data_IF_557078924834
#
_entry.id   IF_557078924834
#
_cell.length_a   1.000
_cell.length_b   1.000
_cell.length_c   1.000
_cell.angle_alpha   90.00
_cell.angle_beta   90.00
_cell.angle_gamma   90.00
#
_symmetry.space_group_name_H-M   'P 1'
#
loop_
_entity.id
_entity.type
_entity.pdbx_description
1 polymer ?
#
# COMPACT_ATOMS: atom_id res chain seq x y z
N UNK A 1 -10.34 16.05 11.70
CA UNK A 1 -9.72 15.70 10.66
C UNK A 1 -9.82 14.47 10.24
N UNK A 2 -9.74 13.89 9.13
CA UNK A 2 -9.95 12.58 8.45
C UNK A 2 -9.10 11.65 8.39
N UNK A 3 -7.84 12.08 7.86
CA UNK A 3 -6.33 11.56 8.22
C UNK A 3 -5.81 10.70 9.32
N UNK A 4 -6.05 11.20 10.78
CA UNK A 4 -5.57 10.42 11.88
C UNK A 4 -6.41 9.37 12.12
N UNK A 5 -8.17 9.65 11.68
CA UNK A 5 -8.74 8.26 11.75
C UNK A 5 -8.44 7.22 10.77
N UNK A 6 -8.34 7.93 9.79
CA UNK A 6 -7.74 6.43 8.63
C UNK A 6 -6.50 5.64 9.32
N UNK A 7 -5.13 6.62 9.73
CA UNK A 7 -4.19 5.68 9.99
C UNK A 7 -4.70 4.77 11.36
N UNK A 8 -5.76 4.98 12.19
CA UNK A 8 -6.23 3.46 12.88
C UNK A 8 -6.97 2.84 12.38
N UNK A 9 -7.55 2.84 10.83
CA UNK A 9 -8.50 1.77 10.50
C UNK A 9 -8.48 1.75 9.15
N UNK A 10 -7.13 2.14 8.42
CA UNK A 10 -6.69 1.90 7.23
C UNK A 10 -7.14 0.72 6.43
N UNK A 11 -7.81 0.09 5.60
CA UNK A 11 -7.89 -0.75 5.03
C UNK A 11 -6.53 -1.63 4.36
N UNK A 12 -5.85 -2.63 4.61
CA UNK A 12 -4.90 -3.22 4.51
C UNK A 12 -5.19 -5.10 4.01
N UNK A 13 -4.59 -5.79 3.30
CA UNK A 13 -4.95 -6.51 2.09
C UNK A 13 -3.17 -7.33 2.18
N UNK A 14 -3.98 -8.71 2.34
CA UNK A 14 -2.96 -10.05 2.52
C UNK A 14 -2.19 -10.29 1.14
N UNK A 15 -0.73 -9.74 0.61
CA UNK A 15 -0.43 -10.12 -0.57
C UNK A 15 0.23 -11.27 -0.17
N UNK A 16 0.60 -12.17 -1.12
CA UNK A 16 1.56 -13.02 -1.12
C UNK A 16 2.59 -12.88 -2.34
N UNK A 17 4.09 -12.91 -1.14
CA UNK A 17 5.07 -12.87 -1.61
C UNK A 17 6.28 -14.14 -1.83
N UNK A 18 6.83 -14.24 -2.67
CA UNK A 18 7.45 -15.65 -3.46
C UNK A 18 8.93 -15.15 -2.29
N UNK A 19 9.25 -16.12 -1.24
CA UNK A 19 10.51 -16.33 -0.52
C UNK A 19 11.20 -17.37 -0.82
N UNK A 20 12.43 -17.30 -1.03
CA UNK A 20 13.33 -18.44 -0.64
C UNK A 20 13.64 -18.91 0.72
N UNK A 21 13.43 -20.17 1.19
CA UNK A 21 13.37 -20.28 2.58
C UNK A 21 14.17 -21.90 2.52
N UNK A 22 15.10 -22.21 3.25
CA UNK A 22 15.57 -23.36 3.51
C UNK A 22 14.38 -24.46 3.21
N UNK A 23 14.62 -25.63 2.75
CA UNK A 23 13.43 -26.68 2.83
C UNK A 23 13.03 -27.03 4.04
N UNK A 24 14.03 -27.03 5.03
CA UNK A 24 13.58 -27.50 6.77
C UNK A 24 12.81 -26.76 7.04
N UNK A 25 12.91 -25.45 6.81
CA UNK A 25 11.76 -24.19 7.46
C UNK A 25 10.59 -24.32 6.90
N UNK A 26 10.09 -24.79 5.38
CA UNK A 26 9.13 -24.98 4.69
C UNK A 26 8.41 -25.81 4.82
N UNK A 27 7.41 -25.45 5.92
CA UNK A 27 6.21 -26.44 6.13
C UNK A 27 5.39 -27.32 5.41
N UNK A 28 5.03 -26.44 4.51
CA UNK A 28 3.62 -26.78 3.73
C UNK A 28 4.08 -25.99 1.92
N UNK A 29 5.15 -26.17 1.32
CA UNK A 29 5.20 -26.07 0.28
C UNK A 29 3.76 -26.01 -0.68
N UNK A 30 3.62 -24.81 -1.52
CA UNK A 30 2.80 -25.35 -2.44
C UNK A 30 3.37 -25.85 -4.15
N UNK A 31 2.90 -27.00 -4.55
CA UNK A 31 3.13 -28.02 -5.58
C UNK A 31 3.59 -27.20 -6.86
N UNK A 32 2.89 -26.05 -7.08
CA UNK A 32 3.86 -25.46 -8.35
C UNK A 32 4.82 -24.59 -7.54
N UNK A 33 5.93 -24.43 -6.53
CA UNK A 33 6.59 -23.93 -5.87
C UNK A 33 7.83 -24.76 -5.98
N UNK A 34 7.04 -26.08 -5.16
CA UNK A 34 8.66 -26.99 -5.52
C UNK A 34 9.24 -27.33 -6.88
N UNK A 35 8.33 -27.93 -7.88
CA UNK A 35 8.30 -27.82 -9.24
C UNK A 35 9.44 -26.44 -9.56
N UNK A 36 9.02 -25.58 -9.38
CA UNK A 36 9.62 -24.16 -9.68
C UNK A 36 11.47 -24.12 -8.69
N UNK A 37 11.68 -24.56 -7.50
CA UNK A 37 12.62 -24.86 -6.96
C UNK A 37 13.16 -25.60 -7.24
N UNK A 38 13.08 -27.10 -7.64
CA UNK A 38 13.69 -27.99 -7.93
C UNK A 38 14.41 -27.66 -9.73
N UNK A 39 13.62 -26.58 -10.41
CA UNK A 39 14.35 -26.38 -11.84
C UNK A 39 15.40 -25.22 -11.82
N UNK A 40 15.43 -24.53 -10.73
CA UNK A 40 16.39 -23.60 -9.94
C UNK A 40 18.02 -24.41 -10.18
N UNK A 41 18.85 -24.64 -10.79
CA UNK A 41 20.15 -24.50 -11.40
C UNK A 41 21.18 -24.38 -10.36
N UNK A 42 21.62 -25.01 -9.64
CA UNK A 42 22.78 -25.44 -8.11
C UNK A 42 21.60 -25.72 -7.06
N UNK A 43 20.13 -25.68 -6.98
CA UNK A 43 19.43 -25.68 -6.29
C UNK A 43 19.31 -27.08 -5.56
N UNK A 44 19.85 -28.43 -6.03
CA UNK A 44 19.60 -29.49 -5.79
C UNK A 44 20.23 -30.08 -4.84
N UNK A 45 20.32 -30.72 -3.95
CA UNK A 45 21.42 -31.67 -3.07
C UNK A 45 21.81 -33.00 -3.73
N UNK A 46 22.48 -34.03 -2.99
CA UNK A 46 23.45 -35.24 -3.77
C UNK A 46 22.26 -36.08 -3.85
N UNK A 47 21.29 -35.52 -3.43
CA UNK A 47 20.07 -36.84 -3.65
C UNK A 47 18.70 -36.00 -4.46
N UNK A 48 18.84 -35.23 -5.38
CA UNK A 48 18.39 -34.47 -5.96
C UNK A 48 17.28 -33.96 -5.19
N UNK A 49 17.12 -33.36 -4.37
CA UNK A 49 15.93 -32.53 -3.26
C UNK A 49 16.07 -31.11 -3.33
N UNK A 50 15.55 -29.71 -3.46
CA UNK A 50 15.70 -28.80 -3.10
C UNK A 50 16.83 -28.26 -1.84
N UNK A 51 17.35 -27.75 -1.68
CA UNK A 51 18.01 -27.15 -1.17
C UNK A 51 17.29 -25.87 -0.47
N UNK A 52 16.76 -25.13 -1.42
CA UNK A 52 15.71 -23.86 -1.10
C UNK A 52 14.47 -24.25 -1.52
N UNK A 53 13.12 -24.06 -1.15
CA UNK A 53 12.09 -24.02 -1.79
C UNK A 53 11.62 -21.97 -1.39
N UNK A 54 10.65 -22.32 -2.31
CA UNK A 54 9.92 -21.10 -2.97
C UNK A 54 9.11 -21.67 -1.94
N UNK A 55 8.62 -20.54 -0.67
CA UNK A 55 7.82 -20.68 0.27
C UNK A 55 7.09 -18.84 0.03
N UNK A 56 5.37 -18.97 -0.37
CA UNK A 56 4.65 -18.03 -0.18
C UNK A 56 4.52 -17.00 1.10
N UNK A 57 5.10 -16.30 1.63
CA UNK A 57 4.46 -15.32 2.76
C UNK A 57 3.75 -14.54 2.64
N UNK A 58 2.69 -14.60 3.74
CA UNK A 58 1.38 -13.75 3.27
C UNK A 58 2.25 -12.47 4.39
N UNK A 59 2.04 -10.94 3.85
CA UNK A 59 2.55 -9.90 4.05
C UNK A 59 1.04 -9.09 4.14
N UNK A 60 0.74 -8.36 5.07
CA UNK A 60 -0.01 -7.33 5.20
C UNK A 60 0.31 -6.16 4.55
N UNK A 61 -0.32 -5.53 3.18
CA UNK A 61 0.35 -4.29 2.68
C UNK A 61 -1.14 -3.04 3.24
N UNK A 62 -0.24 -2.09 3.23
CA UNK A 62 -1.31 -0.85 3.13
C UNK A 62 -1.19 -0.31 1.57
N UNK A 63 -0.24 -0.92 0.94
CA UNK A 63 -0.41 -0.71 -0.58
C UNK A 63 -1.38 -1.00 -1.42
N UNK A 64 -2.60 -0.70 -1.06
CA UNK A 64 -3.61 -0.76 -2.19
C UNK A 64 -4.29 -0.23 -2.66
N UNK A 65 -5.40 -0.16 -3.81
CA UNK A 65 -5.92 0.76 -4.50
C UNK A 65 -6.57 2.09 -3.78
N UNK A 66 -7.24 1.43 -2.82
CA UNK A 66 -8.26 2.88 -1.97
C UNK A 66 -7.35 3.37 -1.41
N UNK A 67 -6.06 2.75 -0.97
CA UNK A 67 -4.85 3.90 0.00
C UNK A 67 -4.46 4.67 -1.51
N UNK A 68 -4.32 4.26 -1.97
CA UNK A 68 -3.36 4.83 -3.12
C UNK A 68 -4.26 6.24 -3.62
N UNK A 69 -5.45 6.08 -3.79
CA UNK A 69 -6.56 6.91 -4.12
C UNK A 69 -6.66 7.82 -3.07
N UNK A 70 -6.44 7.96 -1.89
CA UNK A 70 -6.30 8.61 -0.30
C UNK A 70 -4.50 9.29 -1.12
N UNK A 71 -4.07 8.86 -0.86
CA UNK A 71 -2.62 9.56 -1.28
C UNK A 71 -2.45 10.39 -2.03
N UNK A 72 -3.31 9.97 -3.59
CA UNK A 72 -3.46 10.93 -4.53
C UNK A 72 -4.26 11.90 -4.57
N UNK A 73 -5.39 11.64 -3.96
CA UNK A 73 -6.10 12.87 -3.43
C UNK A 73 -5.21 13.90 -2.65
N UNK A 74 -4.90 13.42 -1.77
CA UNK A 74 -3.91 14.79 -0.63
C UNK A 74 -2.83 15.40 -1.43
N UNK A 75 -2.34 14.67 -2.03
CA UNK A 75 -0.66 15.15 -3.01
C UNK A 75 -1.73 16.25 -4.01
N UNK A 76 -2.85 16.15 -4.22
CA UNK A 76 -3.35 17.04 -5.38
C UNK A 76 -3.87 18.48 -4.46
N UNK A 77 -4.94 18.12 -3.35
CA UNK A 77 -5.13 18.94 -2.28
C UNK A 77 -3.73 19.56 -2.13
N UNK A 78 -2.72 19.32 -1.46
CA UNK A 78 -1.51 20.01 -0.79
C UNK A 78 -0.84 20.87 -2.37
N UNK A 79 -0.73 20.15 -3.44
CA UNK A 79 -0.14 20.79 -4.33
C UNK A 79 -1.07 22.27 -4.97
N UNK A 80 -2.58 22.12 -4.81
CA UNK A 80 -3.50 23.42 -5.05
C UNK A 80 -3.26 24.29 -3.70
N UNK A 81 -3.14 23.84 -2.56
CA UNK A 81 -2.97 24.73 -1.08
C UNK A 81 -1.33 25.35 -1.36
N UNK A 82 -0.42 24.63 -2.13
CA UNK A 82 0.99 25.36 -2.34
C UNK A 82 1.11 26.38 -3.23
N UNK A 83 0.06 26.07 -4.18
CA UNK A 83 0.13 27.21 -4.82
C UNK A 83 -0.68 28.48 -4.88
N UNK A 84 -1.87 28.51 -4.06
CA UNK A 84 -2.24 29.12 -3.61
C UNK A 84 -1.79 30.10 -2.22
N UNK A 85 -0.89 29.45 -1.39
CA UNK A 85 -0.71 29.77 -0.28
C UNK A 85 0.12 30.74 -0.98
N UNK A 86 0.86 31.20 -2.14
CA UNK A 86 1.67 32.44 -2.65
C UNK A 86 0.83 33.61 -2.13
N UNK A 87 -0.61 33.76 -2.17
CA UNK A 87 -1.19 35.01 -2.74
C UNK A 87 -1.99 35.04 -1.13
N UNK A 88 -2.30 33.78 -0.42
CA UNK A 88 -3.38 33.61 0.46
C UNK A 88 -3.35 33.27 1.43
N UNK A 89 -3.01 33.59 2.54
CA UNK A 89 -2.59 33.43 4.41
C UNK A 89 -3.30 32.15 4.59
N UNK A 90 -5.16 32.44 4.62
CA UNK A 90 -5.80 30.91 4.72
C UNK A 90 -5.11 29.94 3.99
N UNK A 91 -4.46 29.88 2.77
CA UNK A 91 -4.59 28.65 2.24
C UNK A 91 -3.13 28.18 2.51
N UNK A 92 -2.19 29.52 3.23
CA UNK A 92 -1.00 28.84 3.66
C UNK A 92 -1.37 28.00 5.31
N UNK A 93 -2.22 28.52 6.06
CA UNK A 93 -2.85 27.78 7.65
C UNK A 93 -3.25 26.61 7.36
N UNK A 94 -4.27 26.19 6.15
CA UNK A 94 -4.66 24.97 5.52
C UNK A 94 -3.55 23.61 5.15
N UNK A 95 -2.63 24.76 4.69
CA UNK A 95 -1.37 23.84 4.47
C UNK A 95 -1.08 23.59 5.53
N UNK A 96 -0.42 24.04 6.21
CA UNK A 96 0.05 23.50 7.97
C UNK A 96 -0.76 22.38 8.38
N UNK A 97 -2.00 22.45 8.34
CA UNK A 97 -3.29 21.69 9.12
C UNK A 97 -3.21 20.68 8.59
N UNK A 98 -2.91 20.54 7.24
CA UNK A 98 -2.45 18.95 5.98
C UNK A 98 -1.27 18.43 6.67
N UNK A 99 -0.24 19.28 6.43
CA UNK A 99 1.06 18.80 6.89
C UNK A 99 1.11 17.67 8.20
N UNK A 100 0.07 18.41 9.14
CA UNK A 100 0.11 18.38 10.35
C UNK A 100 -0.66 17.00 10.32
N UNK A 101 -1.77 16.62 9.45
CA UNK A 101 -2.73 15.61 9.41
C UNK A 101 -1.62 14.43 9.06
N UNK A 102 -1.31 15.09 7.82
CA UNK A 102 -0.18 13.91 7.02
C UNK A 102 0.84 13.03 7.96
N UNK A 103 1.25 14.16 8.62
CA UNK A 103 2.33 13.57 10.07
C UNK A 103 1.62 12.40 10.60
N UNK A 104 0.18 13.01 11.03
CA UNK A 104 -0.15 11.50 11.84
C UNK A 104 -1.23 10.25 11.15
N UNK A 105 -0.77 10.56 9.70
CA UNK A 105 -0.80 9.25 8.74
C UNK A 105 0.03 8.62 8.36
N UNK A 106 1.03 8.04 8.66
CA UNK A 106 2.24 7.08 8.41
C UNK A 106 1.74 5.87 7.53
N UNK A 107 0.68 5.53 7.14
CA UNK A 107 0.39 4.74 6.72
C UNK A 107 0.40 5.17 5.00
N UNK A 108 0.67 6.31 4.50
CA UNK A 108 0.64 7.27 2.86
C UNK A 108 1.79 7.17 2.44
N UNK A 109 2.93 6.56 3.78
CA UNK A 109 4.23 6.54 3.07
C UNK A 109 4.63 4.86 2.79
N UNK A 110 4.04 4.30 3.26
CA UNK A 110 3.57 2.79 2.96
C UNK A 110 3.12 2.35 1.49
N UNK A 111 2.40 3.35 0.80
CA UNK A 111 1.55 3.56 0.05
C UNK A 111 1.72 3.95 -1.11
N UNK A 112 2.24 2.97 -2.62
CA UNK A 112 2.77 4.06 -3.70
C UNK A 112 2.56 5.05 -4.15
N UNK A 113 2.86 6.16 -4.76
CA UNK A 113 2.37 7.30 -5.66
C UNK A 113 2.24 6.42 -6.93
N UNK A 114 1.25 7.04 -7.66
CA UNK A 114 1.14 6.60 -8.82
C UNK A 114 0.35 7.87 -9.50
N UNK A 115 1.20 8.51 -10.87
CA UNK A 115 0.63 9.95 -11.35
C UNK A 115 0.01 9.86 -12.09
N UNK A 116 -1.14 8.89 -12.36
CA UNK A 116 -2.27 8.05 -13.51
C UNK A 116 -3.18 7.02 -12.60
N UNK A 117 -3.33 7.09 -11.54
CA UNK A 117 -4.66 6.30 -10.67
C UNK A 117 -5.75 7.06 -11.54
N UNK A 118 -6.20 5.59 -12.30
CA UNK A 118 -7.92 5.76 -13.14
C UNK A 118 -8.56 5.48 -12.31
N UNK A 119 -10.13 6.54 -11.66
CA UNK A 119 -10.58 6.42 -10.54
C UNK A 119 -11.96 5.67 -11.04
N UNK A 120 -11.68 4.19 -10.12
CA UNK A 120 -12.57 3.11 -10.24
C UNK A 120 -13.71 2.86 -9.17
N UNK A 121 -14.47 3.22 -8.90
CA UNK A 121 -15.57 3.02 -7.67
C UNK A 121 -15.39 1.67 -7.18
N UNK A 122 -14.85 1.71 -5.90
CA UNK A 122 -15.06 0.06 -5.42
C UNK A 122 -15.81 0.22 -4.10
N UNK A 123 -16.44 -0.84 -3.51
CA UNK A 123 -16.90 -0.98 -2.45
C UNK A 123 -16.75 0.01 -0.92
N UNK A 124 -15.24 -0.09 -0.71
CA UNK A 124 -14.73 0.90 0.13
C UNK A 124 -14.33 2.17 0.14
N UNK A 125 -14.23 2.91 -1.17
CA UNK A 125 -14.39 3.78 -1.64
C UNK A 125 -15.74 4.49 -1.71
N UNK A 126 -16.57 3.78 -2.01
CA UNK A 126 -18.25 4.04 -1.56
C UNK A 126 -19.31 4.32 -0.23
N UNK A 127 -18.81 3.25 0.49
CA UNK A 127 -19.79 2.92 1.39
C UNK A 127 -18.83 2.94 2.73
N UNK A 128 -17.55 3.03 2.75
CA UNK A 128 -16.61 3.76 3.93
C UNK A 128 -16.94 5.32 4.16
N UNK A 129 -17.08 5.64 5.14
CA UNK A 129 -17.32 7.04 5.74
C UNK A 129 -16.12 8.25 5.32
N UNK A 130 -14.80 7.27 6.39
CA UNK A 130 -13.81 7.82 5.80
C UNK A 130 -13.02 8.26 4.48
N UNK A 131 -12.76 6.50 3.30
CA UNK A 131 -12.91 7.33 2.39
C UNK A 131 -13.87 7.87 1.19
N UNK A 132 -14.84 7.73 1.97
CA UNK A 132 -15.96 8.69 0.84
C UNK A 132 -15.37 10.09 0.95
N UNK A 133 -15.10 10.39 2.59
CA UNK A 133 -14.88 11.66 2.97
C UNK A 133 -13.70 12.80 2.05
N UNK A 134 -12.85 11.60 2.24
CA UNK A 134 -11.67 12.34 1.47
C UNK A 134 -12.24 12.54 0.00
N UNK A 135 -12.59 11.51 -0.58
CA UNK A 135 -12.85 11.71 -2.34
C UNK A 135 -13.53 12.88 -3.08
N UNK A 136 -14.86 13.22 -1.41
CA UNK A 136 -15.36 14.25 -1.65
C UNK A 136 -15.00 15.70 -2.09
N UNK A 137 -13.17 16.28 -1.19
CA UNK A 137 -12.60 16.78 -1.45
C UNK A 137 -12.09 17.08 -2.78
N UNK A 138 -12.11 15.97 -3.68
CA UNK A 138 -11.61 15.66 -5.20
C UNK A 138 -12.38 16.73 -6.01
N UNK A 139 -13.60 16.91 -5.88
CA UNK A 139 -14.72 17.39 -6.75
C UNK A 139 -14.19 19.37 -6.51
#
# INVERSE_FOLDING_TARGET
MILPKLQQGHRRELRREPHWSKEELVRHPEPRELIRSMRKPGNLDVEGRPVYTLDERRLLTADIYENRMVRAVVEDVRGRLRSAARRDADAKELLHELDAAVALAPFLDEVRVVANLRYRPTATLTKDPLYRAVLAVRR
#
